data_IF_146190783948
#
_entry.id   IF_146190783948
#
_cell.length_a   1.000
_cell.length_b   1.000
_cell.length_c   1.000
_cell.angle_alpha   90.00
_cell.angle_beta   90.00
_cell.angle_gamma   90.00
#
_symmetry.space_group_name_H-M   'P 1'
#
loop_
_entity.id
_entity.type
_entity.pdbx_description
1 polymer ?
#
# COMPACT_ATOMS: atom_id res chain seq x y z
N UNK A 1 0.16 8.30 15.95
CA UNK A 1 0.38 9.55 16.39
C UNK A 1 -0.93 10.80 15.48
N UNK A 2 -1.30 11.79 16.70
CA UNK A 2 -2.48 12.54 16.12
C UNK A 2 -1.40 13.55 14.69
N UNK A 3 -2.45 13.99 13.99
CA UNK A 3 -1.85 14.48 12.79
C UNK A 3 -3.00 15.95 11.93
N UNK A 4 -2.35 16.72 11.70
CA UNK A 4 -3.34 17.93 11.63
C UNK A 4 -2.86 18.66 10.56
N UNK A 5 -4.02 19.27 9.64
CA UNK A 5 -3.78 20.14 8.64
C UNK A 5 -3.94 21.33 8.92
N UNK A 6 -3.22 22.60 8.70
CA UNK A 6 -3.67 23.84 9.24
C UNK A 6 -4.55 24.61 8.28
N UNK A 7 -5.70 24.85 8.95
CA UNK A 7 -6.77 25.53 7.84
C UNK A 7 -6.96 27.15 7.50
N UNK A 8 -6.26 27.70 7.64
CA UNK A 8 -5.77 29.25 7.92
C UNK A 8 -4.16 29.41 8.28
N UNK A 9 -4.00 30.30 7.36
CA UNK A 9 -2.53 31.09 7.36
C UNK A 9 -2.08 31.66 8.67
N UNK A 10 -1.13 31.33 9.25
CA UNK A 10 -0.26 31.65 10.34
C UNK A 10 0.77 32.94 10.34
N UNK A 11 1.36 33.35 10.92
CA UNK A 11 2.41 34.37 10.59
C UNK A 11 4.09 33.29 9.95
N UNK A 12 4.24 32.07 10.07
CA UNK A 12 5.27 31.60 10.21
C UNK A 12 4.23 30.21 9.66
N UNK A 13 3.53 29.82 9.00
CA UNK A 13 2.83 28.42 8.24
C UNK A 13 2.08 28.93 7.38
N UNK A 14 1.75 28.27 6.33
CA UNK A 14 0.21 28.47 5.37
C UNK A 14 -0.65 27.39 5.31
N UNK A 15 -2.27 27.64 4.99
CA UNK A 15 -2.78 27.12 4.93
C UNK A 15 -2.44 25.65 4.13
N UNK A 16 -2.58 24.37 4.93
CA UNK A 16 -2.42 23.42 3.95
C UNK A 16 -1.14 22.65 4.38
N UNK A 17 -0.38 23.19 5.48
CA UNK A 17 0.72 23.06 6.24
C UNK A 17 0.32 21.78 7.06
N UNK A 18 0.88 20.66 7.42
CA UNK A 18 1.05 19.59 8.23
C UNK A 18 1.73 19.62 9.47
N UNK A 19 1.22 18.95 10.46
CA UNK A 19 1.36 18.87 11.81
C UNK A 19 1.47 17.28 12.49
N UNK A 20 1.82 17.39 13.84
CA UNK A 20 1.76 16.01 14.09
C UNK A 20 2.49 16.43 15.46
N UNK A 21 1.40 15.58 16.51
CA UNK A 21 1.88 15.57 18.01
C UNK A 21 2.75 14.65 18.62
N UNK A 22 4.28 15.18 18.13
CA UNK A 22 5.57 14.23 19.63
C UNK A 22 5.07 14.09 20.65
N UNK A 23 6.16 13.43 21.09
CA UNK A 23 6.23 12.30 22.42
C UNK A 23 6.11 12.93 23.57
N UNK A 24 6.44 14.43 23.33
CA UNK A 24 6.39 15.60 24.07
C UNK A 24 5.02 15.98 24.55
N UNK A 25 3.83 16.05 23.57
CA UNK A 25 2.91 16.57 23.40
C UNK A 25 3.01 18.05 22.39
N UNK A 26 4.23 18.50 21.92
CA UNK A 26 4.28 19.57 21.00
C UNK A 26 3.72 19.37 19.80
N UNK A 27 3.28 20.25 19.22
CA UNK A 27 3.14 20.40 18.00
C UNK A 27 4.02 20.46 16.73
N UNK A 28 4.43 19.47 16.12
CA UNK A 28 5.75 19.92 15.24
C UNK A 28 5.37 19.92 13.59
N UNK A 29 5.76 20.65 13.30
CA UNK A 29 6.03 20.71 11.91
C UNK A 29 6.08 19.39 10.64
N UNK A 30 5.17 19.09 9.81
CA UNK A 30 5.95 18.03 9.04
C UNK A 30 6.23 18.00 7.93
N UNK A 31 5.36 18.75 7.26
CA UNK A 31 5.56 18.85 5.98
C UNK A 31 4.60 19.89 5.11
N UNK A 32 5.50 21.12 4.29
CA UNK A 32 4.67 22.14 4.17
C UNK A 32 5.79 23.05 3.07
N UNK A 33 5.03 24.70 3.38
CA UNK A 33 6.09 25.36 3.37
C UNK A 33 7.24 25.76 3.81
N UNK A 34 7.55 25.30 4.91
CA UNK A 34 8.94 25.69 5.14
C UNK A 34 9.87 24.18 5.01
N UNK A 35 11.46 25.10 4.57
CA UNK A 35 12.12 24.12 4.66
C UNK A 35 12.77 24.26 5.96
N UNK A 36 13.02 22.56 6.15
CA UNK A 36 13.56 21.94 7.88
C UNK A 36 14.79 20.93 6.99
N UNK A 37 16.07 21.57 8.08
CA UNK A 37 17.24 20.83 8.09
C UNK A 37 17.07 19.75 8.60
N UNK A 38 17.94 18.69 7.91
CA UNK A 38 18.22 17.37 8.81
C UNK A 38 18.48 17.63 10.06
N UNK A 39 17.59 16.89 10.99
CA UNK A 39 17.75 16.67 12.31
C UNK A 39 17.77 18.38 13.14
N UNK A 40 16.80 19.04 12.31
CA UNK A 40 15.71 20.19 12.82
C UNK A 40 14.28 20.05 13.28
N UNK A 41 13.66 20.63 14.44
CA UNK A 41 12.62 19.98 14.49
C UNK A 41 11.86 21.74 14.85
N UNK A 42 11.20 22.05 13.79
CA UNK A 42 10.02 23.03 14.21
C UNK A 42 8.82 22.98 14.73
N UNK A 43 8.43 23.63 15.99
CA UNK A 43 7.40 23.44 16.44
C UNK A 43 6.88 24.56 16.26
N UNK A 44 5.41 24.30 16.11
CA UNK A 44 3.94 25.61 16.02
C UNK A 44 3.84 25.67 17.34
N UNK A 45 3.08 24.45 18.27
CA UNK A 45 2.90 24.97 19.42
C UNK A 45 3.53 24.05 20.65
N UNK A 46 3.57 24.50 22.36
CA UNK A 46 4.38 23.49 22.96
C UNK A 46 3.12 23.28 23.49
N UNK A 47 3.19 21.82 24.41
CA UNK A 47 2.31 21.10 24.75
C UNK A 47 1.87 21.88 26.07
N UNK A 48 2.66 23.22 27.13
CA UNK A 48 1.79 23.82 27.37
C UNK A 48 1.10 25.18 26.87
N UNK A 49 1.43 25.14 25.60
CA UNK A 49 0.83 26.48 25.14
C UNK A 49 -0.86 25.66 24.31
N UNK A 50 -0.54 24.42 23.97
CA UNK A 50 -2.35 23.76 23.84
C UNK A 50 -2.81 23.09 24.97
N UNK A 51 -2.45 23.15 26.33
CA UNK A 51 -2.66 23.17 27.44
C UNK A 51 -3.88 24.65 27.92
N UNK A 52 -3.42 25.75 27.71
CA UNK A 52 -3.80 26.89 27.95
C UNK A 52 -4.61 27.15 27.27
N UNK A 53 -4.49 26.73 25.66
CA UNK A 53 -5.55 27.21 24.36
C UNK A 53 -6.40 25.76 24.45
N UNK A 54 -6.78 24.80 24.80
CA UNK A 54 -7.45 23.79 24.48
C UNK A 54 -8.33 23.50 23.13
N UNK A 55 -8.68 24.84 22.77
CA UNK A 55 -9.34 24.69 21.10
C UNK A 55 -8.68 25.19 19.79
N UNK A 56 -7.35 25.57 20.30
CA UNK A 56 -6.44 25.84 19.36
C UNK A 56 -6.51 24.87 18.00
N UNK A 57 -6.44 23.62 18.48
CA UNK A 57 -6.30 22.48 17.48
C UNK A 57 -7.82 22.20 16.71
N UNK A 58 -8.91 22.27 17.46
CA UNK A 58 -10.48 22.40 16.68
C UNK A 58 -10.79 23.43 15.64
N UNK A 59 -10.21 24.64 15.80
CA UNK A 59 -10.96 26.24 15.70
C UNK A 59 -9.33 26.68 14.59
N UNK A 60 -8.36 26.12 14.36
CA UNK A 60 -7.47 26.28 13.28
C UNK A 60 -6.55 25.25 12.76
N UNK A 61 -6.96 23.76 13.21
CA UNK A 61 -6.37 22.47 12.28
C UNK A 61 -7.71 21.81 12.19
N UNK A 62 -7.15 20.70 10.97
CA UNK A 62 -8.10 19.53 10.91
C UNK A 62 -7.53 18.64 11.37
N UNK A 63 -7.94 17.79 12.03
CA UNK A 63 -7.49 16.69 12.75
C UNK A 63 -7.33 15.73 11.49
N UNK A 64 -6.18 15.50 11.01
CA UNK A 64 -5.59 13.85 10.36
C UNK A 64 -5.60 13.33 10.87
N UNK A 65 -6.77 12.09 10.81
CA UNK A 65 -6.57 10.66 11.25
C UNK A 65 -5.71 10.07 10.93
N UNK A 66 -4.55 9.14 11.55
CA UNK A 66 -3.58 8.85 10.79
C UNK A 66 -3.50 7.91 10.11
N UNK A 67 -2.27 7.81 8.88
CA UNK A 67 -1.65 6.79 8.14
C UNK A 67 -2.56 6.04 6.82
N UNK A 68 -2.29 6.36 5.68
CA UNK A 68 -2.79 5.45 4.64
C UNK A 68 -4.09 4.66 4.67
N UNK A 69 -5.51 5.47 5.27
CA UNK A 69 -6.17 4.93 5.61
C UNK A 69 -7.09 4.38 4.35
N UNK A 70 -7.12 3.03 3.88
CA UNK A 70 -7.67 2.80 2.95
C UNK A 70 -9.19 3.06 2.93
N UNK A 71 -9.45 3.16 1.30
CA UNK A 71 -11.02 4.17 1.40
C UNK A 71 -12.19 3.33 1.73
N UNK A 72 -13.05 3.38 2.19
CA UNK A 72 -14.08 2.80 3.06
C UNK A 72 -15.28 3.66 2.30
N UNK A 73 -16.48 2.87 1.58
CA UNK A 73 -17.82 3.31 1.59
C UNK A 73 -18.37 3.98 2.38
N UNK A 74 -19.02 5.01 2.04
CA UNK A 74 -20.36 5.22 3.14
C UNK A 74 -21.15 4.96 3.36
N UNK A 75 -21.82 5.00 3.92
CA UNK A 75 -23.50 4.59 4.27
C UNK A 75 -24.29 4.91 2.57
N UNK A 76 -24.90 4.06 2.49
CA UNK A 76 -25.34 3.98 0.96
C UNK A 76 -24.45 4.28 -0.26
N UNK A 77 -23.51 4.20 0.37
CA UNK A 77 -22.46 4.39 -1.12
C UNK A 77 -22.14 2.60 -1.07
N UNK A 78 -21.95 2.32 -2.77
CA UNK A 78 -21.39 1.21 -3.02
C UNK A 78 -20.13 0.71 -2.71
N UNK A 79 -19.77 -0.27 -2.34
CA UNK A 79 -18.12 -1.44 -2.25
C UNK A 79 -18.47 -2.23 -3.46
N UNK A 80 -17.28 -2.77 -3.99
CA UNK A 80 -17.27 -3.80 -4.33
C UNK A 80 -16.17 -4.95 -4.14
N UNK A 81 -16.64 -6.18 -4.30
CA UNK A 81 -15.70 -7.23 -3.92
C UNK A 81 -15.78 -8.70 -5.04
N UNK A 82 -14.68 -9.52 -5.02
CA UNK A 82 -14.62 -10.83 -5.43
C UNK A 82 -15.75 -11.88 -4.52
N UNK A 83 -16.90 -12.23 -4.73
CA UNK A 83 -17.62 -13.28 -3.82
C UNK A 83 -16.89 -14.62 -3.84
N UNK A 84 -17.64 -15.56 -3.30
CA UNK A 84 -17.18 -16.94 -2.98
C UNK A 84 -17.07 -17.80 -4.10
N UNK A 85 -18.23 -17.46 -5.06
CA UNK A 85 -18.02 -17.85 -6.91
C UNK A 85 -17.09 -17.51 -7.47
N UNK A 86 -16.36 -16.37 -7.15
CA UNK A 86 -15.25 -15.40 -7.51
C UNK A 86 -15.95 -14.52 -8.98
N UNK A 87 -17.03 -13.89 -8.35
CA UNK A 87 -17.75 -12.67 -9.33
C UNK A 87 -18.03 -11.74 -8.87
N UNK A 88 -17.85 -10.34 -9.57
CA UNK A 88 -17.42 -9.02 -8.69
C UNK A 88 -19.32 -8.99 -8.43
N UNK A 89 -19.58 -8.49 -6.96
CA UNK A 89 -20.44 -8.17 -6.55
C UNK A 89 -20.50 -6.92 -5.50
N UNK A 90 -21.30 -6.52 -5.34
CA UNK A 90 -21.30 -5.27 -4.50
C UNK A 90 -22.66 -5.21 -3.56
N UNK A 91 -22.03 -4.50 -2.74
CA UNK A 91 -23.24 -4.30 -1.34
C UNK A 91 -23.30 -2.78 -0.83
N UNK A 92 -24.23 -2.16 -0.21
CA UNK A 92 -24.04 -0.66 0.64
C UNK A 92 -22.86 -0.75 1.92
N UNK A 93 -22.02 0.05 1.96
CA UNK A 93 -21.73 0.32 3.04
C UNK A 93 -23.00 0.81 4.06
N UNK A 94 -22.57 0.09 5.15
CA UNK A 94 -23.78 0.38 6.62
C UNK A 94 -22.52 0.35 7.64
N UNK A 95 -22.95 1.29 8.40
CA UNK A 95 -21.99 0.69 10.13
C UNK A 95 -21.65 -0.33 10.31
N UNK A 96 -22.61 -1.64 10.52
CA UNK A 96 -22.27 -3.04 10.32
C UNK A 96 -21.27 -3.57 9.20
N UNK A 97 -21.46 -3.18 8.14
CA UNK A 97 -20.64 -3.52 6.72
C UNK A 97 -19.07 -2.90 7.22
N UNK A 98 -19.00 -1.50 7.97
CA UNK A 98 -17.63 -1.27 8.02
C UNK A 98 -16.61 -2.38 9.59
N UNK A 99 -17.01 -3.48 9.69
CA UNK A 99 -17.09 -4.37 10.86
C UNK A 99 -16.69 -5.36 9.29
N UNK A 100 -16.95 -5.18 8.21
CA UNK A 100 -17.03 -6.29 6.91
C UNK A 100 -15.59 -6.85 6.87
N UNK A 101 -16.00 -8.60 7.24
CA UNK A 101 -14.68 -9.14 7.01
C UNK A 101 -13.51 -9.06 5.45
N UNK A 102 -14.73 -8.87 4.73
CA UNK A 102 -13.67 -7.88 3.23
C UNK A 102 -13.07 -6.81 3.38
N UNK A 103 -13.06 -6.07 4.06
CA UNK A 103 -12.23 -5.40 4.10
C UNK A 103 -11.08 -5.34 4.85
N UNK A 104 -11.28 -6.71 5.91
CA UNK A 104 -10.33 -7.03 6.95
C UNK A 104 -9.22 -7.68 6.11
N UNK A 105 -9.57 -8.68 5.14
CA UNK A 105 -8.79 -9.38 3.87
C UNK A 105 -8.28 -8.87 2.76
N UNK A 106 -8.69 -7.35 2.72
CA UNK A 106 -8.70 -6.73 1.55
C UNK A 106 -9.65 -7.16 0.26
N UNK A 107 -10.73 -7.65 0.45
CA UNK A 107 -11.43 -8.04 -0.59
C UNK A 107 -12.64 -6.83 -0.47
N UNK A 108 -12.38 -5.71 -1.09
CA UNK A 108 -12.87 -4.14 -0.48
C UNK A 108 -12.13 -3.17 -1.84
N UNK A 109 -13.48 -3.02 -2.44
CA UNK A 109 -12.96 -2.20 -3.89
C UNK A 109 -14.26 -0.84 -3.91
N UNK A 110 -13.62 0.27 -4.89
CA UNK A 110 -14.25 1.11 -4.87
C UNK A 110 -15.21 1.04 -6.06
N UNK A 111 -14.50 0.75 -7.10
CA UNK A 111 -15.42 0.65 -8.38
C UNK A 111 -15.47 -1.47 -9.01
N UNK A 112 -16.39 -1.80 -9.61
CA UNK A 112 -16.34 -3.22 -10.03
C UNK A 112 -15.27 -3.40 -10.77
N UNK A 113 -14.73 -2.37 -11.64
CA UNK A 113 -13.51 -2.91 -12.57
C UNK A 113 -12.38 -3.13 -11.69
N UNK A 114 -12.27 -2.39 -9.81
CA UNK A 114 -11.04 -2.38 -9.31
C UNK A 114 -10.97 -4.14 -8.99
N UNK A 115 -12.53 -4.53 -8.09
CA UNK A 115 -12.83 -5.98 -7.93
C UNK A 115 -12.30 -6.87 -9.46
N UNK A 116 -12.68 -6.43 -10.09
CA UNK A 116 -12.07 -7.50 -11.48
C UNK A 116 -11.10 -7.64 -11.82
N UNK A 117 -10.52 -6.96 -11.62
CA UNK A 117 -8.75 -6.62 -11.95
C UNK A 117 -8.32 -7.41 -10.81
N UNK A 118 -8.60 -7.16 -9.48
CA UNK A 118 -8.30 -8.47 -8.14
C UNK A 118 -7.90 -9.29 -8.55
N UNK A 119 -9.65 -9.90 -9.12
CA UNK A 119 -9.65 -11.03 -9.48
C UNK A 119 -8.59 -11.82 -10.84
N UNK A 120 -8.59 -11.62 -11.51
CA UNK A 120 -7.15 -11.50 -12.30
C UNK A 120 -5.97 -11.78 -11.96
N UNK A 121 -5.33 -10.63 -11.48
CA UNK A 121 -4.39 -10.67 -10.41
C UNK A 121 -4.46 -11.81 -9.29
N UNK A 122 -5.56 -12.31 -8.84
CA UNK A 122 -5.27 -13.57 -7.96
C UNK A 122 -5.33 -14.56 -8.65
N UNK A 123 -5.85 -14.79 -9.90
CA UNK A 123 -5.88 -15.84 -10.69
C UNK A 123 -4.61 -15.93 -11.25
N UNK A 124 -3.47 -14.90 -11.96
CA UNK A 124 -2.68 -14.82 -12.89
C UNK A 124 -1.35 -15.04 -11.71
N UNK A 125 -1.56 -14.61 -10.73
CA UNK A 125 -0.60 -14.59 -9.28
C UNK A 125 -0.52 -16.47 -9.50
N UNK A 126 -1.69 -16.95 -9.29
CA UNK A 126 -1.75 -18.20 -8.39
C UNK A 126 -1.31 -19.24 -9.89
N UNK A 127 -1.49 -18.91 -10.91
CA UNK A 127 -1.18 -19.79 -12.12
C UNK A 127 0.34 -19.98 -12.04
N UNK A 128 1.21 -18.59 -11.76
CA UNK A 128 2.82 -18.54 -11.56
C UNK A 128 3.16 -19.15 -10.49
N UNK A 129 2.84 -19.17 -9.40
CA UNK A 129 2.97 -20.16 -8.39
C UNK A 129 3.19 -21.72 -8.55
N UNK A 130 2.28 -22.22 -9.40
CA UNK A 130 2.33 -22.99 -9.71
C UNK A 130 3.14 -23.90 -10.94
N UNK A 131 3.63 -22.67 -11.71
CA UNK A 131 4.81 -22.75 -12.33
C UNK A 131 6.02 -23.39 -11.64
N UNK A 132 6.28 -22.69 -10.63
CA UNK A 132 7.38 -23.16 -9.28
C UNK A 132 7.28 -24.66 -8.98
N UNK A 133 6.54 -25.35 -8.98
CA UNK A 133 6.15 -26.83 -9.19
C UNK A 133 6.57 -26.70 -8.02
N UNK A 134 6.11 -25.99 -6.82
CA UNK A 134 5.91 -25.98 -5.38
C UNK A 134 7.39 -25.63 -5.07
N UNK A 135 8.66 -25.20 -5.22
CA UNK A 135 9.41 -24.68 -4.69
C UNK A 135 9.53 -23.96 -4.28
N UNK A 136 10.21 -24.01 -2.83
CA UNK A 136 10.38 -23.44 -1.73
C UNK A 136 11.72 -22.83 -1.37
N UNK A 137 12.24 -21.19 -1.49
CA UNK A 137 13.89 -21.56 -1.20
C UNK A 137 13.84 -21.49 0.45
N UNK A 138 15.25 -21.90 0.95
CA UNK A 138 15.70 -22.66 1.76
C UNK A 138 16.80 -21.21 1.80
N UNK A 139 16.34 -20.14 2.91
CA UNK A 139 17.74 -19.05 3.03
C UNK A 139 18.66 -19.08 3.96
N UNK A 140 18.49 -20.94 4.44
CA UNK A 140 19.72 -20.90 5.53
C UNK A 140 20.70 -21.63 4.44
N UNK A 141 20.08 -22.19 3.50
CA UNK A 141 21.13 -22.71 2.47
C UNK A 141 21.74 -22.08 1.30
N UNK A 142 22.89 -21.14 1.59
CA UNK A 142 23.17 -20.41 0.49
C UNK A 142 23.75 -21.27 -1.19
N UNK A 143 24.10 -22.06 -1.01
CA UNK A 143 24.38 -23.21 -1.77
C UNK A 143 22.85 -23.85 -3.12
N UNK A 144 21.78 -23.47 -2.50
CA UNK A 144 20.37 -23.65 -3.16
C UNK A 144 20.93 -22.53 -3.97
N UNK A 145 20.05 -22.50 -5.20
CA UNK A 145 20.26 -21.58 -6.47
C UNK A 145 18.37 -21.69 -6.40
N UNK A 146 18.43 -20.43 -6.26
CA UNK A 146 16.90 -19.40 -6.26
C UNK A 146 16.87 -18.30 -7.27
N UNK A 147 16.36 -18.21 -7.86
CA UNK A 147 15.96 -17.57 -9.33
C UNK A 147 14.63 -16.88 -8.82
N UNK A 148 14.68 -15.24 -8.94
CA UNK A 148 13.61 -14.52 -8.99
C UNK A 148 13.08 -13.67 -10.45
N UNK A 149 12.06 -13.66 -10.14
CA UNK A 149 11.56 -13.00 -12.24
C UNK A 149 11.41 -11.54 -11.86
N UNK A 150 12.55 -10.56 -12.49
CA UNK A 150 11.31 -9.00 -12.37
C UNK A 150 11.64 -8.50 -14.09
N UNK A 151 11.07 -7.48 -13.79
CA UNK A 151 10.35 -6.58 -15.18
C UNK A 151 12.44 -5.66 -15.40
N UNK A 152 12.98 -5.51 -16.43
CA UNK A 152 13.68 -5.16 -17.28
C UNK A 152 12.93 -4.15 -17.52
N UNK A 153 13.13 -2.71 -16.98
CA UNK A 153 12.47 -1.13 -17.21
C UNK A 153 13.50 -0.72 -18.98
N UNK A 154 14.95 -1.08 -18.52
CA UNK A 154 15.46 -0.49 -19.58
C UNK A 154 15.08 -1.69 -21.32
N UNK A 155 15.66 -2.66 -21.03
CA UNK A 155 15.20 -3.78 -22.00
C UNK A 155 13.63 -4.20 -22.90
N UNK A 156 12.96 -3.49 -21.57
CA UNK A 156 11.34 -3.74 -21.68
C UNK A 156 10.62 -5.32 -21.85
N UNK A 157 11.47 -5.81 -21.07
CA UNK A 157 10.90 -7.34 -21.28
C UNK A 157 11.06 -7.92 -19.90
N UNK A 158 10.55 -9.84 -19.13
CA UNK A 158 10.80 -10.08 -18.31
C UNK A 158 12.29 -10.59 -18.28
N UNK A 159 13.03 -10.33 -16.74
CA UNK A 159 14.14 -11.77 -17.14
C UNK A 159 14.13 -12.05 -15.45
N UNK A 160 15.36 -12.74 -15.66
CA UNK A 160 15.41 -13.43 -13.79
C UNK A 160 16.87 -13.75 -13.40
N UNK A 161 17.08 -13.07 -11.96
CA UNK A 161 18.43 -13.51 -11.55
C UNK A 161 18.43 -13.95 -10.76
N UNK A 162 19.36 -15.31 -10.20
CA UNK A 162 20.09 -15.93 -9.11
C UNK A 162 19.75 -15.07 -7.89
N UNK A 163 19.04 -14.99 -7.15
CA UNK A 163 18.39 -14.35 -5.52
C UNK A 163 19.97 -14.76 -4.80
N UNK A 164 20.87 -13.81 -4.31
CA UNK A 164 21.47 -14.28 -3.37
C UNK A 164 21.92 -14.52 -2.20
N UNK A 165 22.18 -13.42 -0.86
CA UNK A 165 21.59 -13.89 0.64
C UNK A 165 20.63 -12.76 0.83
N UNK A 166 19.80 -12.50 -0.17
CA UNK A 166 18.48 -11.57 0.08
C UNK A 166 17.19 -12.19 -0.60
N UNK A 167 16.49 -11.87 0.55
CA UNK A 167 14.83 -11.92 0.04
C UNK A 167 13.88 -10.95 -0.30
N UNK A 168 13.80 -10.77 -1.84
CA UNK A 168 12.56 -9.89 -2.63
C UNK A 168 11.30 -10.22 -1.74
N UNK A 169 10.45 -9.29 -0.94
CA UNK A 169 9.49 -9.95 -0.28
C UNK A 169 8.30 -9.79 -1.62
N UNK A 170 7.33 -10.51 -1.46
CA UNK A 170 6.35 -10.77 -2.74
C UNK A 170 6.78 -11.36 -3.89
N UNK A 171 8.14 -11.58 -4.30
CA UNK A 171 8.74 -12.25 -5.16
C UNK A 171 8.46 -13.65 -5.87
N UNK A 172 8.17 -14.16 -6.73
CA UNK A 172 8.44 -15.50 -6.93
C UNK A 172 9.28 -16.06 -7.17
N UNK A 173 9.76 -17.34 -6.56
CA UNK A 173 11.32 -18.06 -7.15
C UNK A 173 11.17 -19.42 -7.73
N UNK A 174 12.28 -19.41 -8.56
CA UNK A 174 12.03 -20.86 -9.33
C UNK A 174 13.33 -21.69 -8.92
N UNK A 175 13.73 -22.75 -8.92
CA UNK A 175 14.73 -23.76 -8.78
C UNK A 175 15.36 -23.78 -9.74
N UNK A 176 14.87 -23.62 -11.08
CA UNK A 176 15.57 -23.75 -11.92
C UNK A 176 15.02 -22.85 -13.37
N UNK A 177 16.32 -22.34 -14.37
CA UNK A 177 16.26 -21.21 -15.35
C UNK A 177 15.14 -22.12 -16.40
N UNK A 178 15.04 -23.17 -16.29
CA UNK A 178 14.09 -24.29 -17.24
C UNK A 178 12.95 -23.80 -17.47
N UNK A 179 12.83 -24.32 -15.61
CA UNK A 179 10.77 -23.65 -15.31
C UNK A 179 10.59 -21.89 -15.67
N UNK A 180 11.67 -21.18 -15.31
CA UNK A 180 11.42 -19.71 -15.68
C UNK A 180 10.94 -19.90 -17.09
N UNK A 181 11.68 -20.33 -17.99
CA UNK A 181 11.77 -19.70 -19.36
C UNK A 181 10.40 -20.83 -19.81
N UNK A 182 10.26 -21.87 -19.53
CA UNK A 182 8.72 -22.66 -19.46
C UNK A 182 7.57 -21.69 -19.02
N UNK A 183 7.59 -20.71 -17.68
CA UNK A 183 6.70 -20.11 -17.44
C UNK A 183 6.52 -18.47 -18.27
N UNK A 184 7.81 -18.05 -18.63
CA UNK A 184 7.75 -17.30 -19.38
C UNK A 184 7.20 -17.39 -21.19
N UNK A 185 7.16 -18.50 -21.46
CA UNK A 185 6.99 -18.70 -22.92
C UNK A 185 4.93 -19.14 -22.99
N UNK A 186 4.77 -19.95 -21.42
CA UNK A 186 3.59 -20.17 -21.13
C UNK A 186 2.50 -19.58 -20.70
N UNK A 187 3.07 -18.52 -19.90
CA UNK A 187 2.44 -17.65 -18.99
C UNK A 187 2.52 -16.19 -18.98
N UNK A 188 3.07 -15.88 -20.14
CA UNK A 188 3.58 -14.14 -20.33
C UNK A 188 2.20 -13.15 -19.97
N UNK A 189 1.09 -13.65 -20.36
CA UNK A 189 0.18 -12.90 -20.28
C UNK A 189 -0.20 -12.36 -18.02
N UNK A 190 -0.04 -13.51 -17.85
CA UNK A 190 -0.02 -13.90 -16.26
C UNK A 190 0.87 -12.86 -15.59
N UNK A 191 2.34 -12.98 -16.20
CA UNK A 191 3.18 -12.34 -16.01
C UNK A 191 2.84 -10.62 -16.11
N UNK A 192 2.39 -10.12 -16.96
CA UNK A 192 1.79 -9.08 -17.45
C UNK A 192 0.97 -8.49 -16.85
N UNK A 193 -0.18 -9.04 -16.17
CA UNK A 193 -0.85 -8.85 -14.86
C UNK A 193 -0.58 -8.68 -13.62
N UNK A 194 0.19 -9.56 -13.57
CA UNK A 194 0.95 -9.15 -11.76
C UNK A 194 1.73 -7.98 -11.98
N UNK A 195 2.48 -8.05 -13.11
CA UNK A 195 3.45 -6.93 -13.25
C UNK A 195 2.67 -5.39 -13.05
N UNK A 196 1.29 -5.21 -13.67
CA UNK A 196 0.64 -3.85 -13.76
C UNK A 196 0.07 -3.86 -12.47
N UNK A 197 -0.82 -4.85 -12.33
CA UNK A 197 -1.68 -4.52 -10.80
C UNK A 197 -0.54 -4.15 -9.42
N UNK A 198 0.67 -5.06 -9.80
CA UNK A 198 1.58 -4.55 -8.75
C UNK A 198 2.50 -2.97 -8.51
N UNK A 199 2.45 -2.62 -9.89
CA UNK A 199 3.09 -1.30 -10.30
C UNK A 199 1.86 -0.33 -9.85
N UNK A 200 0.96 -0.91 -9.67
CA UNK A 200 0.03 0.25 -9.38
C UNK A 200 -0.95 0.95 -9.78
N UNK A 201 -1.13 0.06 -11.74
CA UNK A 201 -2.23 0.61 -12.45
C UNK A 201 -3.80 -0.61 -12.10
N UNK A 202 -4.36 0.33 -10.92
CA UNK A 202 -5.42 -0.10 -10.29
C UNK A 202 -6.54 0.81 -10.88
#
# INVERSE_FOLDING_TARGET
>A
MKHYKLLKDLPTFKAGDEFEINNRGDLIFVRGTQEVKEGQTLIAYTNSTLEKFPNILEDWFEEMSEQYKRWRAKENERYYFVDDWGDADWRYGTEFASRGFRYNIGNYFKTEEEAKTYKEYLLAKQVLIYDTKGFVPDWKNFNQAKFEVFYDHGGKTLDYLEAGDFQTIGAIYFETEEDIRESFEKHKEQWEIVREYEMGSR
#
